data_IF_290741834781
#
_entry.id   IF_290741834781
#
_cell.length_a   1.000
_cell.length_b   1.000
_cell.length_c   1.000
_cell.angle_alpha   90.00
_cell.angle_beta   90.00
_cell.angle_gamma   90.00
#
_symmetry.space_group_name_H-M   'P 1'
#
loop_
_entity.id
_entity.type
_entity.pdbx_description
1 polymer ?
#
# COMPACT_ATOMS: atom_id res chain seq x y z
N UNK A 1 -1.73 -29.93 -4.61
CA UNK A 1 -2.75 -29.41 -3.63
C UNK A 1 -3.14 -28.42 -3.92
N UNK A 2 -4.20 -28.01 -4.64
CA UNK A 2 -4.54 -26.63 -5.44
C UNK A 2 -5.56 -25.84 -4.44
N UNK A 3 -4.47 -24.82 -3.55
CA UNK A 3 -5.02 -23.81 -2.77
C UNK A 3 -5.32 -22.58 -3.36
N UNK A 4 -7.11 -22.96 -4.00
CA UNK A 4 -7.90 -22.02 -4.25
C UNK A 4 -7.82 -20.43 -3.67
N UNK A 5 -7.00 -19.87 -3.50
CA UNK A 5 -6.41 -18.59 -2.62
C UNK A 5 -8.41 -18.13 -2.44
N UNK A 6 -9.15 -18.18 -1.62
CA UNK A 6 -9.93 -17.65 -1.27
C UNK A 6 -9.53 -15.93 -1.35
N UNK A 7 -10.83 -15.23 -1.65
CA UNK A 7 -10.83 -13.69 -1.81
C UNK A 7 -9.61 -13.14 -0.66
N UNK A 8 -10.35 -13.11 0.91
CA UNK A 8 -9.76 -12.80 1.88
C UNK A 8 -8.10 -13.42 1.99
N UNK A 9 -7.74 -14.31 1.47
CA UNK A 9 -6.17 -14.58 1.29
C UNK A 9 -5.67 -13.80 0.41
N UNK A 10 -6.00 -13.75 -0.78
CA UNK A 10 -5.42 -12.86 -2.01
C UNK A 10 -5.66 -11.13 -1.16
N UNK A 11 -6.55 -10.73 -0.34
CA UNK A 11 -6.83 -9.51 -0.02
C UNK A 11 -5.51 -9.23 1.15
N UNK A 12 -5.72 -10.27 2.33
CA UNK A 12 -4.27 -10.31 3.06
C UNK A 12 -2.99 -10.40 2.50
N UNK A 13 -2.65 -10.75 0.95
CA UNK A 13 -1.82 -11.11 0.40
C UNK A 13 -1.14 -9.74 -0.34
N UNK A 14 -2.31 -8.90 -0.98
CA UNK A 14 -1.74 -7.78 -1.26
C UNK A 14 -1.61 -6.83 -0.58
N UNK A 15 -2.26 -6.62 0.72
CA UNK A 15 -2.12 -5.58 1.98
C UNK A 15 -0.41 -5.88 2.60
N UNK A 16 -0.43 -7.39 2.73
CA UNK A 16 1.08 -7.67 3.22
C UNK A 16 2.17 -6.85 1.81
N UNK A 17 1.95 -7.16 1.02
CA UNK A 17 2.45 -6.20 -0.48
C UNK A 17 2.76 -4.86 0.05
N UNK A 18 1.89 -4.55 -0.21
CA UNK A 18 1.38 -3.09 -0.29
C UNK A 18 2.37 -2.70 1.06
N UNK A 19 1.64 -2.94 1.90
CA UNK A 19 2.80 -2.83 3.25
C UNK A 19 4.50 -2.93 3.21
N UNK A 20 4.99 -3.76 2.85
CA UNK A 20 6.19 -4.33 2.55
C UNK A 20 7.00 -2.90 1.45
N UNK A 21 6.31 -2.63 0.70
CA UNK A 21 6.45 -1.35 -0.48
C UNK A 21 6.87 0.31 0.19
N UNK A 22 5.72 0.14 0.68
CA UNK A 22 5.56 1.68 1.70
C UNK A 22 6.58 1.24 3.25
N UNK A 23 7.01 0.16 3.83
CA UNK A 23 8.06 0.06 4.37
C UNK A 23 9.37 0.27 3.82
N UNK A 24 9.32 -0.29 2.85
CA UNK A 24 10.98 -0.23 1.74
C UNK A 24 10.92 1.52 1.87
N UNK A 25 10.30 2.38 1.21
CA UNK A 25 10.03 4.03 1.36
C UNK A 25 10.77 4.29 2.13
N UNK A 26 10.08 3.88 3.76
CA UNK A 26 10.44 4.81 4.52
C UNK A 26 11.52 4.40 5.25
N UNK A 27 12.53 3.23 5.05
CA UNK A 27 13.81 2.94 4.99
C UNK A 27 14.78 4.08 3.84
N UNK A 28 14.30 3.57 2.82
CA UNK A 28 14.51 4.72 1.96
C UNK A 28 14.60 6.52 2.25
N UNK A 29 13.90 6.94 3.25
CA UNK A 29 13.35 8.25 3.72
C UNK A 29 14.57 8.25 5.12
N UNK A 30 15.44 7.20 5.51
CA UNK A 30 15.76 7.36 6.72
C UNK A 30 14.92 7.85 8.17
N UNK A 31 13.57 7.31 7.78
CA UNK A 31 12.37 7.25 8.83
C UNK A 31 12.88 6.47 10.15
N UNK A 32 11.88 6.90 11.27
CA UNK A 32 12.72 6.09 12.86
C UNK A 32 11.51 5.63 12.66
N UNK A 33 11.00 4.66 13.37
CA UNK A 33 10.04 3.48 13.84
C UNK A 33 8.60 4.37 14.13
N UNK A 34 9.08 5.52 15.04
CA UNK A 34 8.17 6.20 15.85
C UNK A 34 7.33 6.84 14.76
N UNK A 35 8.13 7.76 13.38
CA UNK A 35 7.57 8.52 12.91
C UNK A 35 6.43 7.89 11.87
N UNK A 36 5.74 9.59 11.93
CA UNK A 36 4.27 9.04 11.26
C UNK A 36 4.52 9.64 9.75
N UNK A 37 3.60 8.98 8.53
CA UNK A 37 3.05 9.44 7.14
C UNK A 37 2.27 9.66 6.65
N UNK A 38 2.02 10.55 5.85
CA UNK A 38 1.22 10.52 4.87
C UNK A 38 1.35 9.65 3.63
N UNK A 39 0.14 8.92 3.12
CA UNK A 39 0.52 7.52 2.29
C UNK A 39 -0.81 7.62 1.36
N UNK A 40 -0.51 7.65 0.09
CA UNK A 40 -1.22 7.61 -1.33
C UNK A 40 -1.04 6.51 -2.14
N UNK A 41 -1.87 5.61 -2.29
CA UNK A 41 -1.53 4.38 -2.83
C UNK A 41 -2.66 4.21 -3.58
N UNK A 42 -1.92 4.21 -4.95
CA UNK A 42 -3.46 4.18 -6.76
C UNK A 42 -2.74 2.86 -6.28
N UNK A 43 -3.82 1.76 -6.97
CA UNK A 43 -3.66 0.33 -7.55
C UNK A 43 -5.03 0.61 -9.01
N UNK A 44 -4.22 0.32 -10.18
CA UNK A 44 -4.83 0.17 -11.44
C UNK A 44 -5.42 -0.90 -11.46
N UNK A 45 -5.52 -1.82 -10.54
CA UNK A 45 -7.00 -3.35 -11.22
C UNK A 45 -7.90 -2.87 -10.10
N UNK A 46 -9.17 -2.57 -10.61
CA UNK A 46 -10.63 -2.54 -9.62
C UNK A 46 -10.79 -3.46 -8.64
N UNK A 47 -10.56 -4.94 -9.12
CA UNK A 47 -10.57 -5.94 -8.65
C UNK A 47 -9.51 -6.12 -7.05
N UNK A 48 -8.89 -5.43 -7.65
CA UNK A 48 -7.57 -5.56 -6.34
C UNK A 48 -7.79 -4.87 -5.75
N UNK A 49 -8.34 -3.61 -5.82
CA UNK A 49 -8.45 -2.24 -4.91
C UNK A 49 -9.76 -2.60 -3.88
N UNK A 50 -10.84 -3.44 -4.72
CA UNK A 50 -12.11 -3.58 -3.83
C UNK A 50 -11.52 -4.35 -2.76
N UNK A 51 -10.84 -5.87 -3.08
CA UNK A 51 -10.08 -6.80 -2.00
C UNK A 51 -9.17 -5.96 -1.32
N UNK A 52 -8.26 -4.61 -1.20
CA UNK A 52 -7.32 -4.09 -0.47
C UNK A 52 -8.32 -3.30 0.20
N UNK A 53 -9.21 -2.81 -0.13
CA UNK A 53 -9.94 -1.15 0.59
C UNK A 53 -10.64 -2.40 1.90
N UNK A 54 -10.95 -3.03 2.59
CA UNK A 54 -11.15 -3.72 3.26
C UNK A 54 -9.74 -3.80 4.18
N UNK A 55 -8.93 -4.15 3.83
CA UNK A 55 -7.46 -4.20 4.48
C UNK A 55 -6.71 -2.50 4.79
N UNK A 56 -7.58 -1.33 4.38
CA UNK A 56 -7.23 -0.30 4.55
C UNK A 56 -6.01 -0.09 6.00
N UNK A 57 -7.26 -0.22 6.99
CA UNK A 57 -7.06 0.25 8.27
C UNK A 57 -5.77 -0.19 9.01
N UNK A 58 -5.88 -1.43 8.46
CA UNK A 58 -5.01 -2.45 8.84
C UNK A 58 -3.59 -2.40 8.09
N UNK A 59 -3.61 -1.99 6.77
CA UNK A 59 -2.14 -1.39 6.32
C UNK A 59 -1.64 0.17 6.61
N UNK A 60 -2.82 0.90 7.23
CA UNK A 60 -2.71 2.45 7.89
C UNK A 60 -1.92 2.26 8.92
N UNK A 61 -2.38 1.23 10.15
CA UNK A 61 -1.69 1.00 11.45
C UNK A 61 -0.31 -0.07 11.26
N UNK A 62 0.41 -0.47 10.46
CA UNK A 62 1.09 -1.34 10.24
C UNK A 62 2.29 -0.17 10.05
N UNK A 63 1.92 0.85 8.46
CA UNK A 63 2.96 1.81 8.34
C UNK A 63 3.01 2.82 9.14
N UNK A 64 2.20 2.94 9.82
CA UNK A 64 1.95 4.30 10.42
C UNK A 64 1.63 5.23 10.07
N UNK A 65 0.80 5.50 9.04
CA UNK A 65 0.28 6.29 8.07
C UNK A 65 -1.14 7.43 8.95
N UNK A 66 -0.91 8.46 9.43
CA UNK A 66 -1.77 9.02 10.07
C UNK A 66 -2.77 9.60 8.75
N UNK A 67 -2.40 9.50 7.48
CA UNK A 67 -3.42 10.01 6.68
C UNK A 67 -3.10 8.90 5.32
N UNK A 68 -4.14 7.72 5.21
CA UNK A 68 -4.13 6.86 4.17
C UNK A 68 -5.04 6.77 3.10
N UNK A 69 -4.37 7.64 1.63
CA UNK A 69 -5.60 7.34 0.52
C UNK A 69 -5.34 6.27 -0.32
N UNK A 70 -6.94 5.55 -0.37
CA UNK A 70 -6.59 4.69 -1.42
C UNK A 70 -7.27 4.62 -2.50
N UNK A 71 -6.75 3.83 -3.62
CA UNK A 71 -8.15 4.36 -4.84
C UNK A 71 -7.10 3.98 -6.34
N UNK A 72 -8.43 4.44 -7.15
CA UNK A 72 -7.41 3.90 -8.77
C UNK A 72 -7.68 5.63 -9.46
N UNK A 73 -6.95 5.98 -10.02
CA UNK A 73 -6.36 6.89 -10.71
C UNK A 73 -6.33 8.50 -10.11
N UNK A 74 -5.65 8.37 -8.57
CA UNK A 74 -5.17 9.06 -7.93
C UNK A 74 -4.28 9.83 -8.46
N UNK A 75 -4.20 11.47 -7.48
CA UNK A 75 -3.61 12.60 -7.73
C UNK A 75 -1.97 11.72 -6.79
N UNK A 76 -1.34 11.72 -7.73
CA UNK A 76 0.18 11.29 -7.05
C UNK A 76 0.84 12.39 -6.01
N UNK A 77 0.78 12.15 -5.04
CA UNK A 77 1.58 13.32 -3.86
C UNK A 77 2.11 12.31 -2.81
N UNK A 78 3.92 12.93 -2.56
CA UNK A 78 4.81 12.37 -1.32
C UNK A 78 6.11 13.15 -2.20
N UNK A 79 6.73 13.06 -0.80
CA UNK A 79 7.88 13.57 -0.90
C UNK A 79 9.04 12.31 -2.15
N UNK A 80 8.62 11.24 -2.17
CA UNK A 80 8.93 10.33 -3.01
C UNK A 80 7.45 9.62 -3.49
N UNK A 81 7.61 9.23 -4.45
CA UNK A 81 6.26 8.61 -5.38
C UNK A 81 7.00 7.24 -6.22
N UNK A 82 6.53 6.35 -6.29
CA UNK A 82 7.39 4.75 -7.04
C UNK A 82 6.15 4.24 -7.29
N UNK A 83 6.51 3.55 -8.42
CA UNK A 83 5.55 2.25 -9.35
C UNK A 83 6.05 1.17 -8.78
N UNK A 84 5.22 0.04 -8.35
CA UNK A 84 5.42 -1.32 -8.70
C UNK A 84 4.96 -2.24 -9.31
N UNK A 85 5.34 -3.09 -9.98
CA UNK A 85 4.64 -4.47 -10.66
C UNK A 85 4.69 -5.43 -9.88
N UNK A 86 4.33 -6.04 -9.31
CA UNK A 86 4.12 -7.18 -8.73
C UNK A 86 3.12 -8.65 -9.20
N UNK A 87 3.21 -9.56 -10.02
CA UNK A 87 2.81 -10.35 -10.88
C UNK A 87 0.81 -9.41 -11.39
N UNK A 88 0.04 -9.98 -10.73
CA UNK A 88 -1.19 -8.72 -11.45
C UNK A 88 -1.60 -7.85 -10.48
N UNK A 89 -0.84 -7.26 -9.64
CA UNK A 89 -1.08 -6.08 -8.43
C UNK A 89 0.46 -5.01 -9.40
N UNK A 90 -0.14 -4.15 -9.70
CA UNK A 90 -0.16 -2.99 -10.39
C UNK A 90 -0.15 -1.28 -9.36
N UNK A 91 0.81 -1.27 -8.63
CA UNK A 91 0.50 0.31 -8.14
C UNK A 91 1.35 1.45 -8.18
N UNK A 92 0.77 2.87 -7.71
CA UNK A 92 2.04 3.39 -7.29
C UNK A 92 1.48 4.41 -5.76
N UNK A 93 2.52 4.39 -5.08
CA UNK A 93 2.65 5.19 -3.66
C UNK A 93 3.47 6.20 -3.59
N UNK A 94 2.91 7.62 -3.72
CA UNK A 94 3.48 8.50 -2.14
C UNK A 94 3.65 8.52 -1.25
N UNK A 95 4.71 8.62 -0.49
CA UNK A 95 5.15 8.85 0.90
C UNK A 95 5.36 10.21 1.17
N UNK A 96 5.19 10.74 2.37
CA UNK A 96 5.56 12.21 3.22
C UNK A 96 5.75 12.22 4.50
N UNK A 97 6.62 12.67 5.04
CA UNK A 97 6.91 12.74 6.44
C UNK A 97 5.62 13.31 6.86
N UNK A 98 5.52 13.66 8.28
CA UNK A 98 4.84 14.77 9.15
C UNK A 98 4.99 15.31 9.47
#
# INVERSE_FOLDING_TARGET
>A
MDVTLTPELKAEGYAREIIRRIQDMRKEMDLRVEDQIRAVVNVDSSKILDLVLGQKDYIANEVRASELEMGQNLDMVGEIVKDWEVEELKLRVGISRI
#
